data_IF_621621133748
#
_entry.id   IF_621621133748
#
_cell.length_a   1.000
_cell.length_b   1.000
_cell.length_c   1.000
_cell.angle_alpha   90.00
_cell.angle_beta   90.00
_cell.angle_gamma   90.00
#
_symmetry.space_group_name_H-M   'P 1'
#
loop_
_entity.id
_entity.type
_entity.pdbx_description
1 polymer ?
#
# COMPACT_ATOMS: atom_id res chain seq x y z
N UNK A 1 -16.12 10.37 -4.00
CA UNK A 1 -14.65 11.06 -4.31
C UNK A 1 -14.00 10.33 -3.64
N UNK A 2 -12.75 9.26 -4.17
CA UNK A 2 -11.57 9.03 -3.04
C UNK A 2 -10.30 10.15 -2.95
N UNK A 3 -10.32 10.76 -1.93
CA UNK A 3 -9.09 11.83 -1.43
C UNK A 3 -8.34 10.92 -1.99
N UNK A 4 -6.72 11.69 -2.50
CA UNK A 4 -5.48 10.62 -2.12
C UNK A 4 -5.21 10.53 -0.96
N UNK A 5 -5.26 9.42 -0.35
CA UNK A 5 -4.92 9.50 1.27
C UNK A 5 -3.32 8.69 0.89
N UNK A 6 -2.66 10.05 0.83
CA UNK A 6 -1.47 10.45 1.30
C UNK A 6 -0.97 9.79 2.75
N UNK A 7 -0.28 7.94 2.47
CA UNK A 7 -0.22 7.69 4.05
C UNK A 7 0.33 8.01 5.50
N UNK A 8 0.47 8.97 4.86
CA UNK A 8 1.45 9.90 6.63
C UNK A 8 0.86 11.36 6.14
N UNK A 9 0.14 11.74 5.05
CA UNK A 9 -0.29 13.78 5.79
C UNK A 9 -1.93 13.97 4.86
N UNK A 10 -2.65 12.78 4.97
CA UNK A 10 -4.20 13.05 4.53
C UNK A 10 -4.80 13.31 6.17
N UNK A 11 -4.92 14.71 6.07
CA UNK A 11 -5.61 15.63 6.93
C UNK A 11 -7.24 14.94 7.11
N UNK A 12 -7.20 13.70 6.57
CA UNK A 12 -8.86 13.12 6.90
C UNK A 12 -8.72 12.23 7.90
N UNK A 13 -7.50 11.19 7.93
CA UNK A 13 -6.96 10.36 9.13
C UNK A 13 -6.92 11.06 10.75
N UNK A 14 -7.30 10.54 11.96
CA UNK A 14 -7.09 11.34 12.93
C UNK A 14 -6.52 10.46 13.62
N UNK A 15 -5.96 9.29 13.35
CA UNK A 15 -5.57 8.46 14.46
C UNK A 15 -4.81 7.21 13.12
N UNK A 16 -3.85 7.31 12.33
CA UNK A 16 -3.56 6.58 11.36
C UNK A 16 -2.89 5.23 11.87
N UNK A 17 -3.17 4.11 11.66
CA UNK A 17 -2.47 2.63 12.01
C UNK A 17 -1.90 1.99 10.72
N UNK A 18 -0.67 2.11 10.66
CA UNK A 18 0.39 1.39 9.98
C UNK A 18 0.93 0.32 9.85
N UNK A 19 1.02 -1.09 9.04
CA UNK A 19 1.25 -2.18 8.44
C UNK A 19 1.88 -2.09 7.62
N UNK A 20 3.36 -2.39 7.76
CA UNK A 20 4.22 -2.66 6.42
C UNK A 20 4.70 -3.64 6.65
N UNK A 21 4.49 -4.33 5.49
CA UNK A 21 4.60 -6.13 5.09
C UNK A 21 5.89 -6.15 4.00
N UNK A 22 7.33 -6.43 3.87
CA UNK A 22 8.04 -6.20 3.28
C UNK A 22 7.92 -7.74 2.63
N UNK A 23 8.26 -7.29 1.13
CA UNK A 23 7.80 -8.26 0.32
C UNK A 23 8.25 -9.68 -0.47
N UNK A 24 9.56 -9.20 0.15
CA UNK A 24 10.67 -10.27 0.06
C UNK A 24 11.39 -11.41 1.48
N UNK A 25 11.18 -10.84 2.66
CA UNK A 25 11.09 -11.52 4.16
C UNK A 25 9.55 -11.87 4.30
N UNK A 26 8.92 -11.47 4.09
CA UNK A 26 6.99 -11.08 4.93
C UNK A 26 7.19 -10.46 6.16
N UNK A 27 8.55 -9.87 6.19
CA UNK A 27 8.55 -9.41 8.35
C UNK A 27 7.53 -8.27 7.87
N UNK A 28 6.56 -8.27 8.85
CA UNK A 28 5.46 -7.22 9.46
C UNK A 28 6.23 -5.85 10.37
N UNK A 29 6.59 -4.89 9.70
CA UNK A 29 6.99 -3.54 10.50
C UNK A 29 5.23 -2.66 10.51
N UNK A 30 5.44 -2.43 12.25
CA UNK A 30 3.89 -1.67 12.45
C UNK A 30 4.55 -0.33 13.02
N UNK A 31 3.88 0.78 13.29
CA UNK A 31 4.15 1.83 13.44
C UNK A 31 5.38 3.15 12.77
N UNK A 32 5.45 2.41 11.96
CA UNK A 32 6.94 3.19 10.47
C UNK A 32 5.75 4.16 10.26
N UNK A 33 6.99 5.34 9.96
CA UNK A 33 6.54 6.17 9.01
C UNK A 33 6.81 5.69 7.66
N UNK A 34 5.65 5.37 6.70
CA UNK A 34 5.68 5.75 5.67
C UNK A 34 6.51 6.09 4.65
N UNK A 35 5.98 8.19 4.82
CA UNK A 35 6.83 8.34 4.25
C UNK A 35 8.46 8.55 4.56
N UNK A 36 8.65 8.16 5.93
CA UNK A 36 10.53 7.99 5.98
C UNK A 36 10.86 6.61 5.07
N UNK A 37 10.47 5.90 4.67
CA UNK A 37 10.49 4.42 4.13
C UNK A 37 10.45 5.01 2.59
N UNK A 38 9.70 5.56 2.03
CA UNK A 38 9.74 6.05 0.55
C UNK A 38 10.93 7.46 0.52
N UNK A 39 11.00 8.40 1.43
CA UNK A 39 12.03 9.67 1.42
C UNK A 39 13.30 9.36 1.31
N UNK A 40 13.59 7.78 1.54
CA UNK A 40 15.17 7.66 2.18
C UNK A 40 15.49 7.10 0.80
N UNK A 41 15.19 6.79 -0.35
CA UNK A 41 15.61 6.61 -1.49
C UNK A 41 14.78 6.91 -2.46
N UNK A 42 15.49 5.95 -4.13
CA UNK A 42 14.34 5.93 -5.04
C UNK A 42 12.94 5.86 -5.17
N UNK A 43 12.12 5.70 -4.73
CA UNK A 43 10.89 4.92 -4.64
C UNK A 43 9.85 6.28 -4.80
N UNK A 44 8.57 5.28 -4.69
CA UNK A 44 7.52 5.90 -5.03
C UNK A 44 6.17 4.89 -4.21
N UNK A 45 4.86 5.35 -3.26
CA UNK A 45 3.89 4.54 -2.91
C UNK A 45 2.96 4.96 -3.88
N UNK A 46 2.22 3.28 -3.60
CA UNK A 46 1.37 3.34 -5.51
C UNK A 46 0.28 2.88 -4.52
N UNK A 47 -0.93 3.46 -4.91
CA UNK A 47 -1.67 3.28 -3.66
C UNK A 47 -2.44 2.59 -4.80
N UNK A 48 -3.26 1.37 -3.99
CA UNK A 48 -4.37 0.43 -4.81
C UNK A 48 -5.89 0.68 -4.65
N UNK A 49 -6.72 1.35 -5.44
CA UNK A 49 -8.15 1.47 -5.73
C UNK A 49 -8.56 0.33 -6.02
N UNK A 50 -9.46 -0.27 -5.11
CA UNK A 50 -10.36 -1.69 -5.64
C UNK A 50 -11.65 -1.95 -4.50
N UNK A 51 -12.14 -3.13 -4.72
CA UNK A 51 -13.05 -3.97 -3.35
C UNK A 51 -12.00 -4.91 -2.95
N UNK A 52 -11.96 -4.24 -1.73
CA UNK A 52 -11.10 -4.80 -0.98
C UNK A 52 -11.43 -5.70 -0.15
N UNK A 53 -12.92 -6.55 -0.09
CA UNK A 53 -13.47 -7.67 0.44
C UNK A 53 -12.96 -8.78 -0.09
N UNK A 54 -11.89 -8.56 -1.55
CA UNK A 54 -11.54 -10.07 -1.53
C UNK A 54 -10.23 -10.47 -1.52
N UNK A 55 -9.23 -9.08 -0.66
CA UNK A 55 -8.16 -9.63 -0.48
C UNK A 55 -7.44 -10.41 0.75
N UNK A 56 -8.45 -10.86 1.62
CA UNK A 56 -8.14 -11.66 2.89
C UNK A 56 -8.59 -13.20 1.52
N UNK A 57 -9.19 -13.49 0.53
CA UNK A 57 -9.49 -14.75 0.13
C UNK A 57 -8.97 -15.16 -0.88
N UNK A 58 -8.46 -13.77 -2.12
CA UNK A 58 -8.09 -13.87 -3.44
C UNK A 58 -7.61 -12.32 -3.22
N UNK A 59 -6.45 -12.25 -2.91
CA UNK A 59 -5.77 -11.08 -3.19
C UNK A 59 -4.59 -10.92 -4.67
N UNK A 60 -5.02 -12.05 -5.24
CA UNK A 60 -4.34 -12.23 -6.88
C UNK A 60 -5.62 -11.71 -7.54
N UNK A 61 -7.21 -11.87 -6.89
CA UNK A 61 -7.96 -11.29 -8.08
C UNK A 61 -8.33 -9.47 -8.04
N UNK A 62 -7.79 -9.25 -6.21
CA UNK A 62 -7.75 -7.78 -6.35
C UNK A 62 -6.90 -6.91 -6.94
N UNK A 63 -5.64 -8.08 -7.29
CA UNK A 63 -4.69 -7.17 -7.95
C UNK A 63 -4.76 -6.77 -9.48
N UNK A 64 -5.43 -7.69 -10.03
CA UNK A 64 -6.15 -7.35 -11.53
C UNK A 64 -6.61 -6.90 -11.80
N UNK A 65 -7.28 -6.28 -10.84
CA UNK A 65 -8.72 -5.42 -11.10
C UNK A 65 -8.26 -4.08 -10.48
N UNK A 66 -7.88 -3.65 -9.68
CA UNK A 66 -7.10 -2.76 -8.63
C UNK A 66 -6.13 -1.62 -9.64
N UNK A 67 -7.00 -0.53 -9.41
CA UNK A 67 -5.97 0.20 -10.22
C UNK A 67 -5.23 1.18 -9.54
N UNK A 68 -4.20 0.95 -10.06
CA UNK A 68 -2.95 1.42 -9.78
C UNK A 68 -2.46 2.95 -9.54
N UNK A 69 -2.16 3.67 -8.37
CA UNK A 69 -1.78 5.13 -8.80
C UNK A 69 -0.84 5.43 -7.76
N UNK A 70 0.26 6.19 -8.39
CA UNK A 70 1.42 6.94 -7.31
C UNK A 70 0.99 7.92 -6.56
N UNK A 71 1.09 8.47 -5.48
CA UNK A 71 0.44 9.20 -4.67
C UNK A 71 1.51 10.01 -3.91
N UNK A 72 2.92 9.50 -3.60
CA UNK A 72 3.94 9.92 -3.25
C UNK A 72 5.43 9.08 -3.86
N UNK A 73 6.53 10.41 -4.32
CA UNK A 73 6.98 9.47 -5.19
C UNK A 73 8.51 10.84 -4.88
N UNK A 74 9.84 9.94 -4.87
CA UNK A 74 11.16 10.63 -4.45
C UNK A 74 12.08 9.61 -5.52
N UNK A 75 12.34 10.90 -6.25
CA UNK A 75 14.06 10.55 -7.29
C UNK A 75 13.59 9.37 -8.89
N UNK A 76 11.74 9.25 -8.38
CA UNK A 76 11.10 8.19 -9.74
C UNK A 76 10.08 9.27 -9.94
N UNK A 77 9.11 8.82 -11.40
CA UNK A 77 8.02 9.88 -12.04
C UNK A 77 6.95 9.01 -11.48
N UNK A 78 5.90 9.31 -11.31
CA UNK A 78 4.74 8.84 -11.50
C UNK A 78 4.65 8.05 -12.30
N UNK A 79 4.55 8.36 -13.45
CA UNK A 79 4.63 7.34 -14.72
C UNK A 79 5.49 5.75 -14.94
N UNK A 80 7.00 6.03 -14.74
CA UNK A 80 7.80 5.39 -14.37
C UNK A 80 7.56 4.02 -12.75
N UNK A 81 6.87 4.87 -11.85
CA UNK A 81 6.76 3.78 -10.74
C UNK A 81 5.55 3.19 -10.75
N UNK A 82 4.56 3.40 -11.75
CA UNK A 82 2.94 2.64 -11.82
C UNK A 82 3.69 1.72 -13.06
N UNK A 83 4.48 1.77 -14.24
CA UNK A 83 5.24 0.61 -15.06
C UNK A 83 5.81 0.25 -14.41
N UNK A 84 6.74 0.11 -13.21
CA UNK A 84 7.79 -1.02 -12.97
C UNK A 84 5.95 -1.59 -11.55
N UNK A 85 5.60 -1.11 -11.17
CA UNK A 85 3.97 -2.25 -10.80
C UNK A 85 3.90 -3.20 -11.80
N UNK A 86 3.22 -2.64 -12.55
CA UNK A 86 2.39 -2.66 -13.33
C UNK A 86 2.96 -4.52 -14.02
N UNK A 87 4.36 -4.19 -14.21
CA UNK A 87 5.34 -5.23 -14.98
C UNK A 87 5.47 -6.09 -14.09
N UNK A 88 6.02 -6.12 -12.63
CA UNK A 88 5.64 -7.14 -11.28
C UNK A 88 4.64 -7.92 -11.85
N UNK A 89 3.31 -7.39 -11.88
CA UNK A 89 1.98 -7.87 -11.62
C UNK A 89 2.13 -9.03 -12.56
N UNK A 90 3.14 -8.93 -13.99
CA UNK A 90 3.29 -10.07 -14.54
C UNK A 90 4.28 -11.16 -14.45
N UNK A 91 5.39 -11.02 -13.87
CA UNK A 91 6.25 -12.05 -13.06
C UNK A 91 5.59 -12.79 -11.53
N UNK A 92 5.58 -13.72 -12.01
CA UNK A 92 4.85 -14.84 -11.47
C UNK A 92 5.35 -14.33 -9.75
N UNK A 93 6.76 -14.73 -9.64
CA UNK A 93 7.50 -14.73 -8.03
C UNK A 93 6.56 -13.32 -7.57
N UNK A 94 7.10 -11.85 -8.24
CA UNK A 94 7.04 -10.80 -7.54
C UNK A 94 5.47 -10.77 -7.30
N UNK A 95 4.14 -11.05 -8.21
CA UNK A 95 2.52 -10.70 -8.27
C UNK A 95 2.42 -11.94 -6.97
N UNK A 96 2.86 -12.70 -6.71
CA UNK A 96 2.83 -13.64 -5.35
C UNK A 96 3.08 -12.77 -4.45
N UNK A 97 4.38 -12.75 -4.25
CA UNK A 97 4.92 -11.77 -2.83
C UNK A 97 4.61 -10.49 -2.84
N UNK A 98 3.50 -9.77 -3.58
CA UNK A 98 2.60 -8.50 -3.31
C UNK A 98 1.12 -9.17 -2.89
N UNK A 99 1.10 -10.41 -3.70
CA UNK A 99 -0.35 -10.58 -3.17
C UNK A 99 -0.50 -11.09 -1.54
N UNK A 100 0.56 -12.05 -1.23
CA UNK A 100 0.92 -12.42 0.46
C UNK A 100 1.24 -10.89 1.20
N UNK A 101 2.06 -10.35 0.43
CA UNK A 101 2.66 -8.62 1.44
C UNK A 101 0.93 -8.31 1.56
N UNK A 102 0.17 -7.58 0.62
CA UNK A 102 -0.84 -7.20 1.04
C UNK A 102 -1.84 -7.83 1.40
N UNK A 103 -1.91 -9.06 1.81
CA UNK A 103 -2.86 -10.31 2.62
C UNK A 103 -2.15 -9.67 3.95
N UNK A 104 -1.20 -9.98 4.28
CA UNK A 104 -0.51 -10.03 5.63
C UNK A 104 -0.68 -8.38 6.32
N UNK A 105 -0.55 -7.18 5.14
CA UNK A 105 -1.14 -6.05 5.94
C UNK A 105 -2.16 -5.80 5.97
N UNK A 106 -2.95 -5.90 4.85
CA UNK A 106 -4.35 -5.85 5.14
C UNK A 106 -5.24 -6.68 6.70
N UNK A 107 -4.58 -8.01 6.62
CA UNK A 107 -5.24 -9.17 7.86
C UNK A 107 -4.69 -8.47 9.32
N UNK A 108 -3.04 -8.19 9.15
CA UNK A 108 -3.44 -6.94 10.27
C UNK A 108 -4.02 -5.38 10.67
N UNK A 109 -3.94 -4.69 9.66
CA UNK A 109 -4.96 -3.87 9.96
C UNK A 109 -6.06 -4.58 10.70
N UNK A 110 -6.62 -5.09 10.10
CA UNK A 110 -7.96 -5.56 10.48
C UNK A 110 -8.04 -5.86 12.02
N UNK A 111 -7.36 -6.66 12.08
CA UNK A 111 -6.96 -7.21 13.42
C UNK A 111 -6.80 -6.53 14.86
N UNK A 112 -6.45 -5.34 14.36
CA UNK A 112 -6.04 -4.13 15.46
C UNK A 112 -7.04 -3.84 15.64
N UNK A 113 -8.20 -3.83 15.17
CA UNK A 113 -9.53 -3.06 15.20
C UNK A 113 -9.60 -2.02 15.13
N UNK A 114 -8.63 -1.17 14.19
CA UNK A 114 -8.55 0.21 14.46
C UNK A 114 -8.84 0.80 13.44
N UNK A 115 -10.02 0.73 12.75
CA UNK A 115 -10.63 1.04 11.34
C UNK A 115 -12.35 1.22 11.41
N UNK A 116 -12.30 2.73 11.34
CA UNK A 116 -13.65 3.64 11.81
C UNK A 116 -14.27 3.64 10.34
N UNK A 117 -13.73 3.28 9.12
CA UNK A 117 -13.96 4.09 8.04
C UNK A 117 -13.21 2.91 6.79
N UNK A 118 -12.89 2.23 7.30
CA UNK A 118 -11.73 1.40 6.21
C UNK A 118 -10.54 1.04 5.82
N UNK A 119 -10.17 0.60 4.62
CA UNK A 119 -8.72 0.17 5.11
C UNK A 119 -8.17 0.89 3.64
N UNK A 120 -7.31 1.31 3.67
CA UNK A 120 -6.11 1.64 2.65
C UNK A 120 -4.95 0.93 2.10
N UNK A 121 -4.98 0.10 1.01
CA UNK A 121 -3.65 -0.48 0.00
C UNK A 121 -2.69 0.58 -0.54
N UNK A 122 -1.36 0.06 -0.07
CA UNK A 122 -0.14 0.47 -1.52
C UNK A 122 0.66 -0.11 -1.46
N UNK A 123 1.34 -0.18 -2.49
CA UNK A 123 2.50 -1.02 -2.59
C UNK A 123 3.86 0.47 -3.10
N UNK A 124 5.08 0.13 -2.29
CA UNK A 124 5.80 0.90 -2.12
C UNK A 124 7.09 0.40 -3.15
N UNK A 125 7.72 0.76 -4.90
CA UNK A 125 8.08 0.89 -5.52
C UNK A 125 9.45 1.13 -5.58
N UNK A 126 10.27 0.48 -5.54
CA UNK A 126 12.13 0.64 -5.42
C UNK A 126 12.45 0.36 -6.98
N UNK A 127 12.88 2.16 -7.03
CA UNK A 127 13.27 2.59 -8.40
C UNK A 127 14.94 2.15 -8.66
N UNK A 128 15.31 1.93 -8.25
CA UNK A 128 16.82 1.47 -8.24
C UNK A 128 16.75 -0.29 -8.21
N UNK A 129 15.94 -1.44 -7.91
CA UNK A 129 15.85 -2.14 -7.71
C UNK A 129 14.94 -2.53 -9.06
N UNK A 130 14.12 -1.31 -9.01
CA UNK A 130 12.87 -1.64 -10.43
C UNK A 130 12.17 -2.95 -10.42
N UNK A 131 11.41 -3.01 -8.80
CA UNK A 131 10.75 -3.96 -8.38
C UNK A 131 10.10 -3.14 -7.30
N UNK A 132 8.90 -4.11 -6.69
CA UNK A 132 8.67 -3.74 -5.17
C UNK A 132 9.07 -4.32 -3.88
N UNK A 133 8.82 -3.28 -3.05
CA UNK A 133 9.84 -3.49 -1.71
C UNK A 133 9.02 -4.01 -0.71
N UNK A 134 7.67 -3.46 -0.61
CA UNK A 134 6.43 -3.21 0.63
C UNK A 134 5.49 -3.19 -0.03
N UNK A 135 4.75 -3.83 1.01
CA UNK A 135 2.95 -3.79 0.90
C UNK A 135 2.71 -2.60 1.90
N UNK A 136 1.93 -1.78 2.12
CA UNK A 136 1.56 -1.06 2.91
C UNK A 136 -0.17 -1.42 3.22
N UNK A 137 -0.36 -1.77 4.38
CA UNK A 137 -2.10 -1.68 5.25
C UNK A 137 -2.08 0.06 6.01
N UNK A 138 -3.11 0.73 5.79
CA UNK A 138 -3.72 1.46 6.74
C UNK A 138 -5.08 1.61 6.92
N UNK A 139 -4.96 1.81 8.71
CA UNK A 139 -6.44 1.38 9.18
C UNK A 139 -6.33 3.10 9.82
N UNK A 140 -7.61 3.46 10.70
CA UNK A 140 -7.58 4.26 11.39
C UNK A 140 -8.67 4.79 11.70
N UNK A 141 -9.02 6.23 12.40
CA UNK A 141 -9.78 7.17 12.48
C UNK A 141 -10.26 7.94 11.89
N UNK A 142 -11.31 7.91 10.80
CA UNK A 142 -11.14 9.71 10.29
C UNK A 142 -11.44 11.27 11.37
N UNK A 143 -11.07 12.01 11.16
CA UNK A 143 -11.57 13.12 11.71
C UNK A 143 -12.97 13.12 11.87
N UNK A 144 -13.89 13.39 12.88
CA UNK A 144 -15.03 14.20 12.92
C UNK A 144 -15.77 14.78 12.00
N UNK A 145 -16.87 14.53 11.32
CA UNK A 145 -17.30 15.59 10.14
C UNK A 145 -16.64 15.20 8.93
N UNK A 146 -15.72 13.93 8.56
CA UNK A 146 -15.42 13.20 7.22
C UNK A 146 -16.26 12.27 6.90
N UNK A 147 -16.92 12.66 6.19
CA UNK A 147 -18.05 11.43 5.21
C UNK A 147 -17.80 10.60 3.86
#
# INVERSE_FOLDING_TARGET
>A
MRIAVVFDVSGTIFKPYRVVADCWSGELLKGISVIGLVSSAKRALVNLEGPLSKIAKNPGEFLRKARAVASYYVGISKKEAVKIYRLSLKEGECFAQIAEGLKAAYSEVLRSGKTGYGIGLAVIVDGEHRKPSHCVGLGGELYPGIE
#
